data_IF_700176162101
#
_entry.id   IF_700176162101
#
_cell.length_a   1.000
_cell.length_b   1.000
_cell.length_c   1.000
_cell.angle_alpha   90.00
_cell.angle_beta   90.00
_cell.angle_gamma   90.00
#
_symmetry.space_group_name_H-M   'P 1'
#
loop_
_entity.id
_entity.type
_entity.pdbx_description
1 polymer ?
#
# COMPACT_ATOMS: atom_id res chain seq x y z
N UNK A 1 0.13 -8.73 -6.40
CA UNK A 1 1.34 -8.92 -5.14
C UNK A 1 1.86 -9.94 -6.12
N UNK A 2 2.81 -10.00 -5.46
CA UNK A 2 4.22 -10.87 -5.58
C UNK A 2 4.26 -11.75 -4.47
N UNK A 3 4.25 -13.12 -4.19
CA UNK A 3 4.87 -14.09 -3.05
C UNK A 3 6.30 -14.96 -2.98
N UNK A 4 6.52 -15.05 -1.66
CA UNK A 4 7.91 -16.14 -1.54
C UNK A 4 7.66 -16.54 -0.39
N UNK A 5 8.04 -17.97 -1.26
CA UNK A 5 8.58 -19.23 0.18
C UNK A 5 9.74 -18.56 0.74
N UNK A 6 9.93 -18.49 2.34
CA UNK A 6 10.75 -18.55 3.10
C UNK A 6 10.90 -19.30 4.09
N UNK A 7 11.83 -20.30 3.94
CA UNK A 7 12.09 -21.09 5.08
C UNK A 7 13.45 -20.51 6.14
N UNK A 8 13.31 -20.44 7.69
CA UNK A 8 14.22 -20.45 8.70
C UNK A 8 15.07 -21.65 9.01
N UNK A 9 14.46 -22.12 8.69
CA UNK A 9 15.32 -23.36 9.27
C UNK A 9 17.10 -23.47 8.56
N UNK A 10 17.03 -23.52 7.22
CA UNK A 10 17.32 -23.50 5.73
C UNK A 10 17.74 -22.09 5.32
N UNK A 11 17.42 -20.73 6.40
CA UNK A 11 17.24 -19.72 5.30
C UNK A 11 17.56 -19.34 4.35
N UNK A 12 16.43 -20.51 3.49
CA UNK A 12 16.31 -20.33 2.07
C UNK A 12 15.09 -19.78 2.08
N UNK A 13 15.16 -18.87 0.75
CA UNK A 13 14.04 -18.52 -0.22
C UNK A 13 13.83 -18.47 -1.91
N UNK A 14 12.44 -18.73 -1.97
CA UNK A 14 12.00 -18.79 -3.26
C UNK A 14 11.95 -18.26 -4.22
N UNK A 15 11.82 -17.91 -5.61
CA UNK A 15 11.66 -16.96 -5.91
C UNK A 15 10.68 -16.39 -6.26
N UNK A 16 10.39 -15.08 -6.68
CA UNK A 16 9.03 -14.41 -6.50
C UNK A 16 8.17 -15.25 -7.43
N UNK A 17 7.12 -15.61 -6.93
CA UNK A 17 5.94 -15.95 -7.59
C UNK A 17 4.76 -14.54 -7.84
N UNK A 18 3.96 -15.01 -9.14
CA UNK A 18 2.53 -14.18 -9.40
C UNK A 18 1.28 -14.47 -8.43
N UNK A 19 1.77 -15.56 -7.69
CA UNK A 19 0.42 -15.98 -6.88
C UNK A 19 0.82 -17.02 -5.86
N UNK A 20 -0.18 -16.93 -5.11
CA UNK A 20 0.16 -17.80 -3.35
C UNK A 20 0.08 -18.98 -3.76
N UNK A 21 -0.67 -19.44 -4.73
CA UNK A 21 -0.88 -21.16 -5.17
C UNK A 21 0.99 -21.55 -5.24
N UNK A 22 0.95 -20.89 -6.14
CA UNK A 22 2.69 -20.98 -6.35
C UNK A 22 3.75 -21.24 -5.74
N UNK A 23 3.92 -20.44 -4.45
CA UNK A 23 4.71 -19.78 -3.86
C UNK A 23 4.35 -21.50 -2.28
N UNK A 24 3.05 -21.67 -2.19
CA UNK A 24 3.09 -22.77 -1.58
C UNK A 24 3.63 -24.08 -2.36
N UNK A 25 3.14 -23.63 -3.81
CA UNK A 25 4.16 -24.79 -3.95
C UNK A 25 5.44 -24.69 -4.34
N UNK A 26 6.17 -24.59 -4.25
CA UNK A 26 7.57 -24.28 -3.99
C UNK A 26 8.15 -24.40 -2.30
N UNK A 27 7.11 -24.01 -1.37
CA UNK A 27 7.34 -24.88 -0.05
C UNK A 27 7.39 -26.17 -0.07
N UNK A 28 6.05 -26.85 -0.56
CA UNK A 28 6.05 -28.31 -0.28
C UNK A 28 7.08 -28.89 -1.06
N UNK A 29 7.73 -28.56 -2.07
CA UNK A 29 8.92 -28.74 -2.70
C UNK A 29 10.20 -29.55 -2.14
N UNK A 30 10.26 -28.01 -1.10
CA UNK A 30 11.07 -27.82 -0.50
C UNK A 30 10.90 -28.77 0.81
N UNK A 31 9.97 -28.69 1.33
CA UNK A 31 9.99 -29.06 2.34
C UNK A 31 9.99 -31.18 2.08
N UNK A 32 9.41 -31.63 1.34
CA UNK A 32 10.21 -32.61 0.81
C UNK A 32 11.25 -32.97 0.25
N UNK A 33 12.02 -32.19 -0.49
CA UNK A 33 13.12 -32.25 -0.85
C UNK A 33 14.19 -32.29 0.62
N UNK A 34 13.87 -31.09 1.09
CA UNK A 34 14.78 -30.34 2.46
C UNK A 34 15.04 -30.80 3.82
N UNK A 35 13.31 -31.14 3.72
CA UNK A 35 13.16 -31.74 5.37
C UNK A 35 12.18 -33.30 5.43
N UNK A 36 12.31 -33.70 4.60
CA UNK A 36 11.64 -34.70 3.94
C UNK A 36 10.03 -34.85 4.49
N UNK A 37 9.74 -33.97 4.21
CA UNK A 37 7.79 -34.03 4.77
C UNK A 37 7.78 -33.16 6.12
N UNK A 38 9.00 -32.53 6.62
CA UNK A 38 8.68 -32.24 8.15
C UNK A 38 8.21 -30.47 7.91
N UNK A 39 7.57 -30.12 9.01
CA UNK A 39 7.20 -29.09 8.70
C UNK A 39 7.89 -27.80 9.56
N UNK A 40 8.72 -27.43 8.77
CA UNK A 40 10.29 -26.43 9.81
C UNK A 40 9.07 -25.25 10.00
N UNK A 41 9.78 -24.27 10.66
CA UNK A 41 9.32 -22.47 10.76
C UNK A 41 9.55 -22.17 9.25
N UNK A 42 8.60 -21.87 8.48
CA UNK A 42 9.00 -21.17 7.21
C UNK A 42 7.33 -20.66 7.30
N UNK A 43 7.18 -19.57 6.07
CA UNK A 43 6.22 -18.86 6.13
C UNK A 43 6.17 -18.37 4.24
N UNK A 44 4.84 -18.03 3.81
CA UNK A 44 4.76 -17.49 2.78
C UNK A 44 4.50 -15.71 3.16
N UNK A 45 5.72 -15.20 2.30
CA UNK A 45 5.61 -13.56 2.65
C UNK A 45 4.77 -13.26 1.33
N UNK A 46 4.16 -11.69 1.70
CA UNK A 46 3.87 -11.38 0.36
C UNK A 46 4.38 -10.25 0.52
N UNK A 47 4.92 -9.48 -0.89
CA UNK A 47 5.59 -8.19 -1.18
C UNK A 47 4.88 -7.90 -1.81
N UNK A 48 4.90 -6.14 -1.65
CA UNK A 48 4.34 -5.68 -2.31
C UNK A 48 4.47 -5.16 -3.81
N UNK A 49 3.69 -4.68 -4.65
CA UNK A 49 4.37 -4.92 -6.41
C UNK A 49 4.80 -3.39 -6.07
N UNK A 50 5.83 -2.77 -7.05
CA UNK A 50 6.11 -1.69 -7.45
C UNK A 50 5.27 -0.34 -7.41
N UNK A 51 4.35 -0.91 -7.89
CA UNK A 51 3.14 0.37 -7.81
C UNK A 51 2.54 0.77 -6.54
N UNK A 52 2.21 -0.69 -5.49
CA UNK A 52 2.34 -0.27 -4.23
C UNK A 52 3.33 0.34 -3.63
N UNK A 53 4.12 0.01 -3.44
CA UNK A 53 5.86 1.30 -2.80
C UNK A 53 5.11 2.48 -3.45
N UNK A 54 5.14 2.92 -4.46
CA UNK A 54 5.10 4.25 -5.06
C UNK A 54 3.66 4.66 -4.72
N UNK A 55 2.79 4.23 -4.64
CA UNK A 55 1.61 4.89 -4.87
C UNK A 55 1.67 5.16 -2.13
N UNK A 56 1.88 4.09 -1.92
CA UNK A 56 2.65 4.99 -0.51
C UNK A 56 3.30 5.80 -0.28
N UNK A 57 4.87 5.95 -0.72
CA UNK A 57 5.35 6.53 -0.64
C UNK A 57 4.82 7.85 -1.21
N UNK A 58 3.75 8.10 -2.11
CA UNK A 58 3.08 9.83 -2.50
C UNK A 58 2.01 10.02 -1.52
N UNK A 59 1.65 9.17 -1.17
CA UNK A 59 0.59 9.44 -0.19
C UNK A 59 1.13 9.80 1.24
N UNK A 60 2.26 9.24 1.31
CA UNK A 60 3.34 9.36 3.06
C UNK A 60 3.70 11.50 2.75
N UNK A 61 4.09 11.13 0.99
CA UNK A 61 4.86 12.43 0.41
C UNK A 61 3.63 13.90 0.88
N UNK A 62 2.19 13.69 0.45
CA UNK A 62 1.23 13.86 0.06
C UNK A 62 0.66 14.71 1.54
N UNK A 63 0.83 13.79 2.20
CA UNK A 63 0.19 13.72 3.84
C UNK A 63 1.71 14.75 5.13
N UNK A 64 2.70 14.43 4.55
CA UNK A 64 3.45 15.23 5.55
C UNK A 64 3.97 16.44 4.46
N UNK A 65 3.26 16.85 3.44
CA UNK A 65 3.22 18.50 2.79
C UNK A 65 1.76 18.89 3.59
N UNK A 66 1.01 18.34 3.46
CA UNK A 66 -0.58 18.86 3.69
C UNK A 66 -0.42 18.92 5.30
N UNK A 67 0.63 18.16 6.41
CA UNK A 67 0.84 18.54 7.69
C UNK A 67 1.60 19.59 7.53
N UNK A 68 2.72 19.87 6.68
CA UNK A 68 3.47 21.17 6.89
C UNK A 68 3.09 22.39 6.53
N UNK A 69 2.04 22.59 5.31
CA UNK A 69 1.56 23.46 4.77
C UNK A 69 0.31 23.43 5.71
N UNK A 70 -0.31 23.00 6.41
CA UNK A 70 -1.42 23.05 7.39
C UNK A 70 -0.78 23.89 8.72
N UNK A 71 0.76 23.81 8.84
CA UNK A 71 0.50 24.25 10.09
C UNK A 71 1.48 25.90 9.70
N UNK A 72 1.84 26.26 8.46
CA UNK A 72 2.36 27.46 8.05
C UNK A 72 1.12 28.23 7.62
N UNK A 73 -0.13 27.74 7.08
CA UNK A 73 -1.07 28.22 6.39
C UNK A 73 -2.10 28.32 7.87
N UNK A 74 -2.30 27.83 8.65
CA UNK A 74 -2.46 28.01 10.29
C UNK A 74 -2.42 29.21 10.94
N UNK A 75 -1.25 30.10 10.30
CA UNK A 75 -0.23 31.03 11.48
C UNK A 75 -0.52 32.37 10.59
N UNK A 76 -0.99 32.78 9.57
CA UNK A 76 -1.15 33.84 8.62
C UNK A 76 -2.83 34.20 8.66
N UNK A 77 -2.98 35.43 9.15
CA UNK A 77 -4.55 36.10 9.02
C UNK A 77 -5.44 35.99 7.46
N UNK A 78 -4.17 36.49 6.83
CA UNK A 78 -4.66 36.36 5.22
C UNK A 78 -5.34 35.08 4.86
N UNK A 79 -4.70 33.99 5.12
CA UNK A 79 -5.67 32.82 4.70
C UNK A 79 -6.54 32.49 5.97
N UNK A 80 -6.76 33.21 6.82
CA UNK A 80 -7.94 33.05 7.35
C UNK A 80 -9.03 33.72 6.90
N UNK A 81 -9.06 34.90 6.17
CA UNK A 81 -10.09 35.61 5.40
C UNK A 81 -10.67 34.67 4.03
N UNK A 82 -9.21 33.83 3.86
CA UNK A 82 -9.37 33.67 2.03
C UNK A 82 -10.17 31.78 2.58
N UNK A 83 -9.93 31.27 3.81
CA UNK A 83 -10.79 29.99 4.00
C UNK A 83 -12.02 30.48 4.50
N UNK A 84 -12.70 32.05 4.47
CA UNK A 84 -14.24 32.58 5.19
C UNK A 84 -14.59 32.49 3.51
N UNK A 85 -13.85 32.92 2.25
CA UNK A 85 -14.44 32.96 1.24
C UNK A 85 -15.38 31.65 0.49
N UNK A 86 -16.46 32.09 0.04
CA UNK A 86 -16.92 30.91 -0.67
C UNK A 86 -16.94 30.36 -1.59
N UNK A 87 -16.00 30.87 -2.65
CA UNK A 87 -14.95 30.55 -3.09
C UNK A 87 -14.17 29.13 -2.57
N UNK A 88 -13.45 29.68 -1.80
CA UNK A 88 -12.43 28.19 -0.94
C UNK A 88 -13.14 27.16 -0.53
N UNK A 89 -14.67 27.63 0.31
CA UNK A 89 -15.37 26.45 0.48
C UNK A 89 -15.83 25.79 -0.63
N UNK A 90 -16.01 26.18 -1.40
CA UNK A 90 -16.53 25.66 -2.91
C UNK A 90 -15.44 24.63 -3.42
N UNK A 91 -14.21 25.07 -3.56
CA UNK A 91 -12.72 24.49 -4.04
C UNK A 91 -12.95 23.50 -3.22
N UNK A 92 -12.67 23.11 -1.75
CA UNK A 92 -12.41 22.13 -0.91
C UNK A 92 -13.42 21.72 -1.15
N UNK A 93 -14.97 21.65 -1.71
CA UNK A 93 -15.89 20.57 -1.78
C UNK A 93 -16.12 19.56 -2.80
N UNK A 94 -15.56 20.53 -4.22
CA UNK A 94 -15.27 19.96 -5.04
C UNK A 94 -13.84 19.00 -5.19
N UNK A 95 -12.86 19.44 -4.44
CA UNK A 95 -11.73 18.06 -4.22
C UNK A 95 -12.42 17.29 -3.47
N UNK A 96 -12.85 17.54 -2.20
CA UNK A 96 -13.43 16.25 -1.52
C UNK A 96 -14.25 15.47 -2.33
N UNK A 97 -14.93 15.91 -3.05
CA UNK A 97 -16.31 15.00 -4.12
C UNK A 97 -15.08 14.44 -5.17
N UNK A 98 -14.45 15.41 -6.01
CA UNK A 98 -13.43 14.15 -6.82
C UNK A 98 -12.37 13.37 -5.90
N UNK A 99 -11.57 14.02 -5.10
CA UNK A 99 -10.95 12.37 -4.18
C UNK A 99 -11.79 11.42 -3.50
N UNK A 100 -13.12 11.64 -3.42
CA UNK A 100 -14.17 10.59 -3.06
C UNK A 100 -14.50 9.98 -4.28
N UNK A 101 -14.84 10.41 -5.28
CA UNK A 101 -15.16 9.51 -6.60
C UNK A 101 -13.63 8.33 -6.95
N UNK A 102 -12.41 9.40 -7.02
CA UNK A 102 -11.19 8.71 -7.21
C UNK A 102 -11.19 7.04 -6.23
N UNK A 103 -11.52 7.53 -5.18
CA UNK A 103 -11.02 6.25 -3.79
C UNK A 103 -12.39 5.63 -4.41
N UNK A 104 -13.40 5.93 -4.55
CA UNK A 104 -14.65 4.56 -4.67
C UNK A 104 -14.14 4.11 -6.26
N UNK A 105 -13.87 4.37 -6.99
CA UNK A 105 -13.20 3.64 -8.34
C UNK A 105 -12.06 2.97 -7.77
N UNK A 106 -11.16 3.18 -6.90
CA UNK A 106 -9.74 2.55 -6.57
C UNK A 106 -10.61 1.12 -5.82
N UNK A 107 -11.95 1.36 -5.21
CA UNK A 107 -12.11 0.12 -3.81
C UNK A 107 -12.83 -0.64 -4.86
N UNK A 108 -13.37 -0.10 -5.88
CA UNK A 108 -14.57 -1.23 -6.39
C UNK A 108 -13.58 -2.30 -7.67
N UNK A 109 -12.23 -1.48 -8.18
CA UNK A 109 -11.12 -2.23 -8.85
C UNK A 109 -10.77 -3.06 -7.83
N UNK A 110 -10.07 -2.66 -6.81
CA UNK A 110 -9.42 -3.47 -5.85
C UNK A 110 -10.81 -4.75 -5.26
N UNK A 111 -12.13 -4.56 -5.21
CA UNK A 111 -12.98 -5.82 -5.01
C UNK A 111 -12.93 -6.94 -5.91
N UNK A 112 -12.65 -6.64 -7.32
CA UNK A 112 -13.15 -7.30 -8.60
C UNK A 112 -11.73 -7.89 -8.99
N UNK A 113 -10.80 -7.38 -8.41
CA UNK A 113 -9.70 -8.17 -8.47
C UNK A 113 -8.67 -8.90 -7.55
#
# INVERSE_FOLDING_TARGET
MRYVHYCAACDARSEERATEYQAVADRDQHRRHAHHGLRPADRIEEIPGPLAIVARALLGALWTAARAGGRHIAASDTTREIRRSTYWQQAVRLLAIGVGIIALLALTVRGLT
#
